data_IF_169585753411
#
_entry.id   IF_169585753411
#
_cell.length_a   1.000
_cell.length_b   1.000
_cell.length_c   1.000
_cell.angle_alpha   90.00
_cell.angle_beta   90.00
_cell.angle_gamma   90.00
#
_symmetry.space_group_name_H-M   'P 1'
#
loop_
_entity.id
_entity.type
_entity.pdbx_description
1 polymer ?
#
# COMPACT_ATOMS: atom_id res chain seq x y z
N UNK A 1 -66.22 -12.23 66.43
CA UNK A 1 -65.44 -11.30 65.13
C UNK A 1 -64.08 -11.83 64.59
N UNK A 2 -64.04 -12.66 64.11
CA UNK A 2 -63.90 -12.76 62.66
C UNK A 2 -62.91 -11.98 61.94
N UNK A 3 -61.62 -11.94 61.38
CA UNK A 3 -61.32 -12.87 60.46
C UNK A 3 -59.69 -12.88 60.89
N UNK A 4 -58.75 -13.88 60.72
CA UNK A 4 -57.96 -14.42 59.28
C UNK A 4 -56.69 -14.13 59.46
N UNK A 5 -55.98 -15.15 59.83
CA UNK A 5 -54.65 -15.55 59.79
C UNK A 5 -54.22 -15.09 58.54
N UNK A 6 -52.38 -14.76 57.70
CA UNK A 6 -51.74 -15.04 57.26
C UNK A 6 -50.48 -14.16 57.11
N UNK A 7 -49.56 -15.18 57.26
CA UNK A 7 -48.06 -15.63 57.31
C UNK A 7 -47.66 -14.66 56.46
N UNK A 8 -46.34 -14.01 56.96
CA UNK A 8 -45.49 -13.09 56.29
C UNK A 8 -44.12 -13.76 55.70
N UNK A 9 -43.82 -14.29 54.69
CA UNK A 9 -42.39 -14.80 54.02
C UNK A 9 -41.41 -13.47 53.62
N UNK A 10 -40.13 -13.74 53.53
CA UNK A 10 -39.33 -12.61 52.66
C UNK A 10 -39.15 -12.63 51.80
N UNK A 11 -40.01 -12.16 51.30
CA UNK A 11 -39.82 -11.80 49.54
C UNK A 11 -39.30 -10.04 48.84
N UNK A 12 -38.59 -9.83 49.42
CA UNK A 12 -37.97 -7.91 48.84
C UNK A 12 -36.47 -8.29 49.00
N UNK A 13 -35.98 -9.19 48.24
CA UNK A 13 -34.44 -8.87 47.50
C UNK A 13 -34.64 -9.53 46.19
N UNK A 14 -35.56 -9.03 45.20
CA UNK A 14 -35.58 -9.64 44.03
C UNK A 14 -35.16 -7.88 43.03
N UNK A 15 -34.67 -6.81 43.25
CA UNK A 15 -34.31 -6.04 42.37
C UNK A 15 -33.86 -6.39 41.43
N UNK A 16 -34.74 -6.83 39.98
CA UNK A 16 -35.29 -6.61 39.04
C UNK A 16 -34.09 -6.17 38.46
N UNK A 17 -32.79 -5.99 38.09
CA UNK A 17 -32.06 -6.04 36.99
C UNK A 17 -32.47 -6.01 35.53
N UNK A 18 -33.89 -5.37 35.24
CA UNK A 18 -34.41 -5.04 34.15
C UNK A 18 -33.61 -4.34 33.00
N UNK A 19 -32.15 -5.06 32.35
CA UNK A 19 -30.77 -5.06 31.49
C UNK A 19 -31.92 -4.86 30.41
N UNK A 20 -32.58 -3.22 30.03
CA UNK A 20 -33.07 -3.67 28.55
C UNK A 20 -31.74 -3.90 27.82
N UNK A 21 -31.96 -5.04 27.49
CA UNK A 21 -30.76 -5.28 26.30
C UNK A 21 -31.76 -4.66 25.09
N UNK A 22 -31.34 -3.69 24.90
CA UNK A 22 -31.79 -3.25 23.25
C UNK A 22 -31.11 -4.10 22.49
N UNK A 23 -32.26 -4.89 21.86
CA UNK A 23 -31.72 -5.89 21.05
C UNK A 23 -31.63 -4.68 19.40
N UNK A 24 -30.13 -4.69 20.00
CA UNK A 24 -29.59 -4.19 17.70
C UNK A 24 -30.04 -5.02 17.57
N UNK A 25 -30.56 -5.14 16.81
CA UNK A 25 -31.20 -6.53 15.24
C UNK A 25 -30.00 -5.55 14.40
N UNK A 26 -28.78 -6.19 13.98
CA UNK A 26 -27.95 -6.15 12.91
C UNK A 26 -28.83 -6.08 11.60
N UNK A 27 -28.63 -5.54 10.89
CA UNK A 27 -29.62 -5.36 9.63
C UNK A 27 -28.46 -6.10 8.42
N UNK A 28 -29.20 -6.94 7.86
CA UNK A 28 -28.21 -7.54 6.65
C UNK A 28 -28.78 -6.89 5.40
N UNK A 29 -28.09 -5.96 5.07
CA UNK A 29 -28.40 -5.64 3.71
C UNK A 29 -28.69 -6.33 2.28
N UNK A 30 -27.26 -7.19 2.12
CA UNK A 30 -26.92 -7.90 1.49
C UNK A 30 -25.78 -8.83 1.59
N UNK A 31 -26.17 -10.37 1.35
CA UNK A 31 -25.08 -11.63 1.45
C UNK A 31 -25.04 -12.22 0.23
N UNK A 32 -24.29 -12.28 -0.21
CA UNK A 32 -23.89 -13.57 -1.20
C UNK A 32 -22.60 -14.31 -0.95
N UNK A 33 -23.39 -15.99 -1.09
CA UNK A 33 -22.17 -17.24 -0.95
C UNK A 33 -22.25 -17.51 -2.03
N UNK A 34 -22.57 -17.31 -3.35
CA UNK A 34 -22.43 -17.94 -4.76
C UNK A 34 -23.21 -18.82 -4.67
N UNK A 35 -24.10 -19.79 -3.55
CA UNK A 35 -24.85 -20.84 -3.98
C UNK A 35 -25.47 -20.97 -5.04
N UNK A 36 -26.07 -22.10 -5.37
CA UNK A 36 -26.68 -22.55 -6.63
C UNK A 36 -28.03 -21.62 -6.93
N UNK A 37 -28.06 -21.23 -7.83
CA UNK A 37 -29.31 -20.05 -8.37
C UNK A 37 -28.83 -18.54 -8.45
N UNK A 38 -27.36 -18.19 -8.10
CA UNK A 38 -26.69 -17.17 -7.73
C UNK A 38 -26.90 -16.11 -9.76
N UNK A 39 -27.21 -17.30 -10.33
CA UNK A 39 -27.64 -16.28 -12.13
C UNK A 39 -28.57 -15.64 -12.29
N UNK A 40 -29.83 -15.35 -11.13
CA UNK A 40 -30.86 -15.16 -10.98
C UNK A 40 -30.39 -13.61 -10.23
N UNK A 41 -29.39 -13.50 -9.52
CA UNK A 41 -29.41 -12.26 -9.09
C UNK A 41 -28.24 -11.36 -9.57
N UNK A 42 -27.13 -12.13 -10.33
CA UNK A 42 -26.08 -11.41 -10.76
C UNK A 42 -26.36 -11.02 -12.53
N UNK A 43 -26.18 -9.92 -13.09
CA UNK A 43 -26.49 -9.80 -14.37
C UNK A 43 -24.94 -9.65 -14.60
N UNK A 44 -24.92 -10.23 -15.71
CA UNK A 44 -23.68 -10.16 -16.64
C UNK A 44 -23.45 -8.79 -17.35
N UNK A 45 -22.67 -8.03 -17.67
CA UNK A 45 -22.75 -6.68 -18.32
C UNK A 45 -22.33 -7.16 -19.60
N UNK A 46 -22.69 -6.44 -20.99
CA UNK A 46 -22.59 -6.46 -22.68
C UNK A 46 -21.18 -5.40 -22.71
N UNK A 47 -21.36 -4.80 -21.76
CA UNK A 47 -19.90 -3.67 -21.88
C UNK A 47 -18.79 -4.57 -22.21
N UNK A 48 -18.33 -3.95 -23.36
CA UNK A 48 -16.68 -4.51 -24.38
C UNK A 48 -17.33 -5.94 -25.23
N UNK A 49 -18.38 -6.18 -25.14
CA UNK A 49 -18.59 -7.44 -25.74
C UNK A 49 -18.45 -7.70 -26.96
N UNK A 50 -18.95 -6.32 -27.54
CA UNK A 50 -18.58 -6.73 -29.28
C UNK A 50 -17.24 -6.02 -29.95
N UNK A 51 -16.24 -5.33 -28.50
CA UNK A 51 -14.73 -5.76 -28.70
C UNK A 51 -14.15 -6.94 -28.89
N UNK A 52 -14.72 -8.17 -28.51
CA UNK A 52 -14.73 -9.21 -27.98
C UNK A 52 -13.41 -8.92 -26.68
N UNK A 53 -13.66 -7.98 -26.06
CA UNK A 53 -12.60 -7.42 -24.99
C UNK A 53 -13.67 -8.74 -23.30
N UNK A 54 -14.85 -8.73 -23.34
CA UNK A 54 -15.44 -8.61 -22.40
C UNK A 54 -15.02 -10.30 -21.64
N UNK A 55 -14.90 -10.53 -20.29
CA UNK A 55 -14.54 -11.54 -19.70
C UNK A 55 -16.11 -12.41 -19.29
N UNK A 56 -16.04 -13.67 -18.55
CA UNK A 56 -17.31 -14.30 -18.36
C UNK A 56 -16.44 -15.10 -16.64
N UNK A 57 -17.67 -15.33 -15.91
CA UNK A 57 -17.24 -16.18 -14.57
C UNK A 57 -17.74 -17.24 -14.80
N UNK A 58 -16.61 -18.07 -13.82
CA UNK A 58 -17.04 -19.85 -14.08
C UNK A 58 -17.69 -19.67 -12.43
N UNK A 59 -18.24 -20.31 -11.74
CA UNK A 59 -18.52 -20.66 -11.04
C UNK A 59 -18.23 -21.86 -10.12
N UNK A 60 -16.99 -21.91 -9.52
CA UNK A 60 -16.24 -23.02 -8.58
C UNK A 60 -15.36 -22.49 -7.55
N UNK A 61 -15.01 -23.65 -6.08
CA UNK A 61 -14.11 -23.36 -5.40
C UNK A 61 -12.53 -23.15 -6.17
N UNK A 62 -11.84 -23.16 -7.38
CA UNK A 62 -10.82 -23.16 -7.54
C UNK A 62 -10.11 -24.26 -7.55
N UNK A 63 -8.85 -24.60 -7.65
CA UNK A 63 -7.71 -25.73 -7.87
C UNK A 63 -7.77 -26.28 -6.48
N UNK A 64 -7.35 -25.78 -5.39
CA UNK A 64 -6.60 -25.81 -4.14
C UNK A 64 -7.64 -25.38 -3.29
N UNK A 65 -8.98 -25.45 -2.99
CA UNK A 65 -10.52 -25.39 -1.77
C UNK A 65 -9.78 -25.98 -0.69
N UNK A 66 -10.60 -25.14 0.65
CA UNK A 66 -10.27 -25.56 1.79
C UNK A 66 -11.86 -26.49 2.00
N UNK A 67 -12.60 -26.26 1.20
CA UNK A 67 -14.09 -27.20 1.21
C UNK A 67 -14.47 -26.91 -0.54
N UNK A 68 -14.51 -28.03 -0.95
CA UNK A 68 -14.61 -28.34 -2.70
C UNK A 68 -16.19 -27.55 -2.72
N UNK A 69 -17.14 -27.67 -1.58
CA UNK A 69 -18.42 -26.83 -1.91
C UNK A 69 -18.44 -25.40 -1.69
N UNK A 70 -17.45 -24.93 -0.94
CA UNK A 70 -16.92 -23.47 -1.03
C UNK A 70 -17.06 -22.97 -2.20
N UNK A 71 -18.05 -22.27 -3.06
CA UNK A 71 -17.41 -22.16 -4.36
C UNK A 71 -18.13 -20.84 -4.74
N UNK A 72 -17.10 -19.75 -5.45
CA UNK A 72 -17.18 -18.42 -5.26
C UNK A 72 -17.29 -18.23 -7.03
N UNK A 73 -16.88 -17.35 -7.78
CA UNK A 73 -17.10 -16.73 -9.15
C UNK A 73 -15.94 -16.25 -9.45
N UNK A 74 -15.01 -17.26 -10.67
CA UNK A 74 -13.99 -16.85 -10.83
C UNK A 74 -13.67 -16.34 -12.02
N UNK A 75 -13.09 -15.37 -12.69
CA UNK A 75 -12.42 -14.30 -13.77
C UNK A 75 -12.25 -15.74 -14.48
N UNK A 76 -13.12 -15.56 -15.91
CA UNK A 76 -12.22 -16.40 -17.07
C UNK A 76 -12.82 -15.61 -18.44
N UNK A 77 -11.84 -15.46 -20.04
CA UNK A 77 -10.76 -16.01 -19.56
C UNK A 77 -9.54 -14.80 -20.06
N UNK A 78 -8.11 -15.17 -19.85
CA UNK A 78 -7.25 -13.83 -19.89
C UNK A 78 -7.56 -12.95 -20.88
N UNK A 79 -6.76 -11.54 -20.21
CA UNK A 79 -7.13 -10.15 -21.04
C UNK A 79 -8.38 -10.22 -21.37
N UNK A 80 -9.19 -10.04 -19.77
CA UNK A 80 -10.38 -9.48 -20.21
C UNK A 80 -10.91 -8.27 -19.48
N UNK A 81 -11.88 -7.84 -19.85
CA UNK A 81 -12.67 -6.37 -18.78
C UNK A 81 -13.69 -7.49 -17.77
N UNK A 82 -14.11 -7.30 -17.10
CA UNK A 82 -15.13 -8.69 -16.18
C UNK A 82 -15.94 -7.38 -15.34
N UNK A 83 -17.49 -7.41 -15.93
CA UNK A 83 -18.22 -6.84 -15.63
C UNK A 83 -19.33 -7.53 -14.86
N UNK A 84 -19.82 -7.38 -13.57
CA UNK A 84 -20.82 -8.22 -13.38
C UNK A 84 -21.82 -7.30 -11.97
N UNK A 85 -22.86 -7.63 -12.25
CA UNK A 85 -23.52 -6.76 -10.83
C UNK A 85 -25.03 -7.35 -10.43
N UNK A 86 -25.19 -7.13 -9.22
CA UNK A 86 -26.41 -6.87 -8.08
C UNK A 86 -27.27 -5.96 -7.64
N UNK A 87 -28.28 -6.11 -8.44
CA UNK A 87 -29.02 -5.08 -7.42
C UNK A 87 -29.70 -5.23 -6.20
N UNK A 88 -29.34 -5.00 -5.39
CA UNK A 88 -30.03 -4.97 -3.80
C UNK A 88 -31.04 -4.62 -3.10
N UNK A 89 -31.73 -4.53 -2.07
CA UNK A 89 -32.84 -3.37 -1.21
C UNK A 89 -31.66 -2.41 -1.15
N UNK A 90 -32.55 -1.00 -1.23
CA UNK A 90 -32.39 -0.06 -1.21
C UNK A 90 -31.84 0.62 0.21
N UNK A 91 -30.58 0.89 0.03
CA UNK A 91 -30.44 1.56 1.84
C UNK A 91 -29.92 2.64 1.80
N UNK A 92 -29.72 3.36 2.94
CA UNK A 92 -28.88 4.50 3.11
C UNK A 92 -27.73 4.58 4.95
N UNK A 93 -27.03 4.47 4.20
CA UNK A 93 -25.82 4.58 5.80
C UNK A 93 -25.98 5.76 6.92
N UNK A 94 -26.76 6.42 6.62
CA UNK A 94 -27.55 8.07 7.52
C UNK A 94 -27.68 6.96 9.02
N UNK A 95 -26.89 7.79 9.78
CA UNK A 95 -27.39 7.22 11.49
C UNK A 95 -26.90 6.14 11.84
N UNK A 96 -25.95 5.14 10.97
CA UNK A 96 -25.84 3.50 11.33
C UNK A 96 -24.31 3.31 10.38
N UNK A 97 -23.74 2.27 10.82
CA UNK A 97 -22.11 2.13 10.53
C UNK A 97 -22.34 1.18 9.01
N UNK A 98 -21.86 2.01 8.28
CA UNK A 98 -21.88 0.36 6.92
C UNK A 98 -20.65 -0.58 7.03
N UNK A 99 -20.96 -1.91 6.88
CA UNK A 99 -20.04 -2.27 6.64
C UNK A 99 -19.92 -3.16 5.21
N UNK A 100 -18.71 -3.08 4.61
CA UNK A 100 -18.97 -3.98 2.88
C UNK A 100 -17.60 -4.80 3.18
N UNK A 101 -17.47 -6.02 3.01
CA UNK A 101 -16.91 -7.06 3.17
C UNK A 101 -17.06 -8.01 1.88
N UNK A 102 -16.01 -8.75 1.87
CA UNK A 102 -16.04 -9.85 0.93
C UNK A 102 -14.61 -10.50 0.66
N UNK A 103 -14.48 -11.49 0.71
CA UNK A 103 -13.34 -12.31 0.25
C UNK A 103 -12.70 -12.60 -1.20
N UNK A 104 -11.79 -12.70 -1.53
CA UNK A 104 -11.05 -12.86 -3.11
C UNK A 104 -9.69 -13.77 -2.93
N UNK A 105 -9.56 -14.89 -4.03
CA UNK A 105 -8.15 -15.28 -3.94
C UNK A 105 -8.16 -15.34 -4.98
N UNK A 106 -6.75 -14.85 -5.31
CA UNK A 106 -5.73 -15.06 -6.81
C UNK A 106 -4.78 -16.07 -6.78
N UNK A 107 -5.65 -17.12 -7.17
CA UNK A 107 -5.00 -18.63 -7.33
C UNK A 107 -4.58 -18.75 -8.63
N UNK A 108 -4.56 -17.52 -9.38
CA UNK A 108 -3.52 -17.66 -10.21
C UNK A 108 -2.30 -16.56 -10.13
N UNK A 109 -0.90 -16.27 -10.70
CA UNK A 109 -0.24 -15.87 -10.74
C UNK A 109 -0.45 -14.09 -11.09
N UNK A 110 -1.50 -13.47 -10.72
CA UNK A 110 -1.44 -12.14 -11.10
C UNK A 110 -0.71 -11.39 -11.22
N UNK A 111 -0.22 -10.89 -12.17
CA UNK A 111 0.67 -10.33 -13.13
C UNK A 111 0.40 -8.74 -12.62
N UNK A 112 -1.22 -8.15 -13.43
CA UNK A 112 -1.73 -7.54 -13.64
C UNK A 112 -3.15 -7.46 -13.46
N UNK A 113 -3.79 -6.94 -12.55
CA UNK A 113 -5.49 -7.29 -12.55
C UNK A 113 -5.95 -6.44 -11.39
N UNK A 114 -7.79 -5.77 -11.40
CA UNK A 114 -8.44 -5.76 -9.97
C UNK A 114 -8.99 -6.55 -9.42
N UNK A 115 -8.80 -6.52 -7.95
CA UNK A 115 -9.85 -7.63 -7.34
C UNK A 115 -10.71 -6.40 -6.48
N UNK A 116 -10.98 -5.34 -6.96
CA UNK A 116 -11.68 -4.49 -5.88
C UNK A 116 -13.66 -4.48 -6.50
N UNK A 117 -14.36 -4.62 -5.59
CA UNK A 117 -15.72 -4.57 -5.99
C UNK A 117 -16.25 -2.66 -5.67
N UNK A 118 -17.54 -2.39 -6.26
CA UNK A 118 -17.62 -1.13 -6.08
C UNK A 118 -19.35 -1.20 -5.70
N UNK A 119 -19.82 -0.08 -4.65
CA UNK A 119 -21.18 0.22 -4.45
C UNK A 119 -21.79 1.24 -5.82
N UNK A 120 -23.06 1.02 -5.59
CA UNK A 120 -23.74 1.84 -7.03
C UNK A 120 -24.64 2.25 -6.14
N UNK A 121 -25.18 3.92 -6.52
CA UNK A 121 -26.00 4.62 -5.85
C UNK A 121 -27.21 4.78 -7.25
N UNK A 122 -28.66 5.00 -7.10
CA UNK A 122 -28.54 5.63 -8.22
C UNK A 122 -29.72 4.27 -9.05
N UNK A 123 -30.21 4.61 -10.03
CA UNK A 123 -30.22 3.75 -11.07
C UNK A 123 -28.81 3.02 -12.14
N UNK A 124 -28.53 2.09 -12.19
CA UNK A 124 -27.75 1.10 -12.91
C UNK A 124 -28.13 0.53 -14.13
N UNK A 125 -27.98 1.17 -15.39
CA UNK A 125 -28.06 0.05 -16.09
C UNK A 125 -27.33 -1.14 -16.20
N UNK A 126 -27.18 -2.61 -15.70
CA UNK A 126 -26.27 -3.30 -15.48
C UNK A 126 -25.79 -4.08 -16.81
N UNK A 127 -26.90 -4.39 -18.02
CA UNK A 127 -26.46 -4.71 -19.26
C UNK A 127 -25.32 -3.89 -19.63
N UNK A 128 -25.13 -2.75 -19.57
CA UNK A 128 -24.47 -1.38 -19.78
C UNK A 128 -23.17 -1.09 -19.01
N UNK A 129 -23.59 -1.88 -17.97
CA UNK A 129 -22.00 -1.77 -16.76
C UNK A 129 -20.54 -1.84 -17.52
N UNK A 130 -19.89 -0.86 -16.60
CA UNK A 130 -18.50 -1.02 -16.78
C UNK A 130 -17.88 0.07 -16.00
N UNK A 131 -16.43 0.61 -16.64
CA UNK A 131 -15.65 1.38 -16.09
C UNK A 131 -15.99 2.98 -16.06
N UNK A 132 -16.83 3.33 -16.53
CA UNK A 132 -17.59 4.84 -16.51
C UNK A 132 -18.43 4.35 -15.63
N UNK A 133 -19.22 3.89 -15.07
CA UNK A 133 -20.44 3.77 -14.66
C UNK A 133 -19.96 4.29 -12.82
N UNK A 134 -20.89 5.89 -12.82
CA UNK A 134 -20.82 6.42 -11.55
C UNK A 134 -21.05 5.28 -10.21
N UNK A 135 -20.06 5.33 -9.08
CA UNK A 135 -20.00 4.22 -8.21
C UNK A 135 -20.15 5.14 -6.65
N UNK A 136 -20.06 4.98 -5.22
CA UNK A 136 -20.20 5.40 -4.30
C UNK A 136 -19.03 5.51 -3.73
N UNK A 137 -18.73 3.31 -3.44
CA UNK A 137 -17.35 3.29 -3.38
C UNK A 137 -16.98 2.24 -4.06
N UNK A 138 -15.52 2.16 -3.98
CA UNK A 138 -14.48 1.62 -4.78
C UNK A 138 -13.51 0.75 -3.30
N UNK A 139 -13.72 -0.66 -3.39
CA UNK A 139 -12.91 -1.29 -2.62
C UNK A 139 -12.37 -2.28 -3.31
N UNK A 140 -10.65 -2.70 -2.42
CA UNK A 140 -10.43 -3.98 -2.88
C UNK A 140 -8.92 -4.28 -3.12
N UNK A 141 -8.47 -4.83 -3.07
CA UNK A 141 -6.96 -4.98 -4.32
C UNK A 141 -6.80 -4.65 -5.58
N UNK A 142 -5.98 -4.24 -6.06
CA UNK A 142 -5.33 -3.99 -6.98
C UNK A 142 -3.86 -4.41 -7.14
N UNK A 143 -3.67 -4.94 -8.31
CA UNK A 143 -1.86 -5.80 -8.47
C UNK A 143 -1.39 -5.49 -9.70
N UNK A 144 -0.78 -4.80 -10.00
CA UNK A 144 -0.07 -4.21 -11.60
C UNK A 144 1.40 -4.14 -11.20
N UNK A 145 2.31 -5.35 -11.67
CA UNK A 145 3.56 -5.50 -11.56
C UNK A 145 4.32 -5.11 -10.08
N UNK A 146 5.52 -4.45 -10.41
CA UNK A 146 6.08 -4.63 -8.92
C UNK A 146 5.72 -3.08 -8.89
N UNK A 147 5.31 -2.05 -9.20
CA UNK A 147 4.73 -0.50 -8.89
C UNK A 147 3.43 -0.59 -8.47
N UNK A 148 2.60 -1.77 -8.42
CA UNK A 148 0.79 -1.03 -7.64
C UNK A 148 0.55 -2.61 -7.20
N UNK A 149 0.60 -2.37 -5.62
CA UNK A 149 0.14 -3.54 -5.13
C UNK A 149 -0.70 -3.43 -3.92
N UNK A 150 -1.43 -2.39 -4.11
CA UNK A 150 -2.03 -1.58 -2.93
C UNK A 150 -3.62 -2.13 -2.90
N UNK A 151 -4.34 -1.71 -2.21
CA UNK A 151 -5.69 -1.91 -1.68
C UNK A 151 -6.28 -0.33 -2.00
N UNK A 152 -7.29 -0.39 -3.14
CA UNK A 152 -8.10 0.64 -3.06
C UNK A 152 -9.10 1.23 -2.42
N UNK A 153 -9.30 2.42 -1.85
CA UNK A 153 -10.11 3.08 -1.07
C UNK A 153 -10.79 4.25 -1.42
N UNK A 154 -11.54 4.17 -2.28
CA UNK A 154 -12.28 5.57 -3.20
C UNK A 154 -13.25 5.89 -2.70
N UNK A 155 -14.04 7.16 -2.60
CA UNK A 155 -15.34 7.41 -1.69
C UNK A 155 -15.71 8.30 -3.09
N UNK A 156 -16.82 8.38 -3.55
CA UNK A 156 -17.39 9.45 -4.46
C UNK A 156 -18.32 10.42 -3.26
N UNK A 157 -17.83 11.90 -3.60
CA UNK A 157 -18.59 13.12 -2.81
C UNK A 157 -18.44 13.94 -3.79
N UNK A 158 -19.99 14.55 -3.69
CA UNK A 158 -19.96 15.66 -4.86
C UNK A 158 -20.38 15.29 -6.39
N UNK A 159 -20.17 14.11 -7.11
CA UNK A 159 -19.72 13.33 -8.32
C UNK A 159 -18.26 12.91 -8.70
N UNK A 160 -17.10 13.55 -8.07
CA UNK A 160 -15.59 13.12 -7.93
C UNK A 160 -15.28 12.11 -7.33
N UNK A 161 -14.48 11.80 -7.42
CA UNK A 161 -14.11 10.34 -6.74
C UNK A 161 -12.63 11.09 -6.07
N UNK A 162 -12.47 10.35 -4.27
CA UNK A 162 -11.52 10.60 -4.31
C UNK A 162 -11.29 9.91 -3.37
N UNK A 163 -9.88 9.06 -3.53
CA UNK A 163 -8.81 8.14 -3.28
C UNK A 163 -8.53 8.12 -1.93
N UNK A 164 -8.61 7.57 -0.90
CA UNK A 164 -7.49 7.22 -0.10
C UNK A 164 -6.30 7.68 -0.24
N UNK A 165 -5.83 9.13 0.46
CA UNK A 165 -3.93 9.60 0.70
C UNK A 165 -3.17 8.70 1.26
N UNK A 166 -3.65 7.33 1.91
CA UNK A 166 -2.44 6.81 2.58
C UNK A 166 -2.36 5.38 1.39
N UNK A 167 -1.16 5.24 1.65
CA UNK A 167 -0.61 3.78 0.85
C UNK A 167 -0.99 2.37 1.34
N UNK A 168 -1.89 1.88 0.96
CA UNK A 168 -2.49 0.36 1.73
C UNK A 168 -1.60 -0.48 1.04
N UNK A 169 -1.01 -1.28 1.41
CA UNK A 169 -0.56 -2.82 0.65
C UNK A 169 -1.58 -3.80 0.94
N UNK A 170 -1.48 -4.53 0.05
CA UNK A 170 -2.56 -5.94 -0.38
C UNK A 170 -1.91 -6.88 -0.29
N UNK A 171 -2.18 -8.42 -0.09
CA UNK A 171 -2.10 -9.06 -0.01
C UNK A 171 -1.48 -9.81 -0.82
N UNK A 172 -0.70 -10.32 -1.22
CA UNK A 172 -0.23 -10.95 -2.74
C UNK A 172 0.00 -12.67 -2.65
N UNK A 173 -0.08 -13.01 -1.79
CA UNK A 173 0.10 -15.04 -2.40
C UNK A 173 -1.49 -15.33 -2.89
N UNK A 174 -1.11 -16.58 -3.09
CA UNK A 174 -2.20 -17.03 -3.50
C UNK A 174 -3.80 -17.61 -2.80
N UNK A 175 -3.86 -17.26 -1.65
CA UNK A 175 -4.40 -18.09 -0.19
C UNK A 175 -5.88 -16.85 -0.84
N UNK A 176 -6.73 -17.86 -0.18
CA UNK A 176 -8.36 -16.33 -0.07
C UNK A 176 -7.65 -15.64 1.21
N UNK A 177 -8.26 -14.37 0.80
CA UNK A 177 -8.09 -13.12 1.65
C UNK A 177 -9.60 -12.54 2.09
N UNK A 178 -9.52 -11.94 2.85
CA UNK A 178 -10.77 -11.33 3.41
C UNK A 178 -10.95 -9.43 3.65
N UNK A 179 -11.31 -8.71 2.95
CA UNK A 179 -10.99 -7.45 2.88
C UNK A 179 -12.52 -6.89 3.52
N UNK A 180 -12.06 -6.02 4.42
CA UNK A 180 -13.52 -5.47 5.47
C UNK A 180 -13.32 -4.05 5.46
N UNK A 181 -14.05 -3.22 4.91
CA UNK A 181 -14.58 -1.32 5.16
C UNK A 181 -15.29 -1.18 6.09
N UNK A 182 -15.12 -0.68 7.13
CA UNK A 182 -16.35 -0.51 7.82
C UNK A 182 -16.16 1.08 8.00
N UNK A 183 -17.50 1.95 7.64
CA UNK A 183 -17.60 3.40 7.81
C UNK A 183 -18.48 3.79 8.93
N UNK A 184 -18.41 4.81 9.84
CA UNK A 184 -19.37 4.79 11.50
C UNK A 184 -19.92 6.47 10.97
N UNK A 185 -20.68 6.35 11.47
CA UNK A 185 -21.71 7.67 11.75
C UNK A 185 -20.89 8.82 12.13
N UNK A 186 -19.36 8.66 12.73
CA UNK A 186 -18.67 9.85 13.31
C UNK A 186 -18.01 10.20 12.00
N UNK A 187 -17.79 9.61 10.91
CA UNK A 187 -16.78 9.67 9.28
C UNK A 187 -15.73 9.17 9.82
N UNK A 188 -15.59 8.10 10.85
CA UNK A 188 -14.27 7.55 11.11
C UNK A 188 -14.39 6.07 9.97
N UNK A 189 -13.62 5.55 10.03
CA UNK A 189 -13.26 4.01 9.20
C UNK A 189 -12.18 3.42 9.67
N UNK A 190 -12.47 2.00 9.80
CA UNK A 190 -11.36 0.91 9.94
C UNK A 190 -11.36 -0.17 8.45
N UNK A 191 -10.20 -0.35 8.18
CA UNK A 191 -10.08 -1.07 7.13
C UNK A 191 -9.08 -2.36 8.08
N UNK A 192 -10.05 -3.51 7.43
CA UNK A 192 -9.31 -5.18 8.15
C UNK A 192 -9.38 -6.10 7.20
N UNK A 193 -8.30 -6.68 7.09
CA UNK A 193 -7.90 -7.67 6.75
C UNK A 193 -7.48 -8.76 7.34
N UNK A 194 -8.18 -10.50 7.36
CA UNK A 194 -8.32 -11.05 7.63
C UNK A 194 -8.55 -11.46 9.42
N UNK A 195 -9.57 -10.31 9.55
CA UNK A 195 -10.29 -9.78 10.90
C UNK A 195 -9.30 -9.01 11.60
N UNK A 196 -8.47 -8.91 11.16
CA UNK A 196 -7.09 -7.86 11.55
C UNK A 196 -6.95 -6.31 11.39
N UNK A 197 -7.22 -5.47 11.67
CA UNK A 197 -6.86 -4.15 12.11
C UNK A 197 -5.76 -3.92 11.23
N UNK A 198 -5.85 -3.25 9.86
CA UNK A 198 -4.99 -3.33 9.67
C UNK A 198 -4.59 -1.19 9.17
N UNK A 199 -5.29 -0.54 9.19
CA UNK A 199 -5.97 1.00 8.93
C UNK A 199 -7.00 1.07 9.82
N UNK A 200 -7.22 2.51 10.26
CA UNK A 200 -8.19 3.14 10.91
C UNK A 200 -7.41 4.58 10.66
N UNK A 201 -9.20 5.35 10.73
CA UNK A 201 -8.92 7.02 10.47
C UNK A 201 -9.89 7.72 10.57
N UNK A 202 -10.19 9.24 9.72
CA UNK A 202 -11.12 9.47 9.70
C UNK A 202 -11.57 10.41 8.36
N UNK A 203 -12.31 10.60 7.86
CA UNK A 203 -12.42 10.78 6.42
C UNK A 203 -12.17 12.37 6.00
N UNK A 204 -12.31 13.44 7.27
CA UNK A 204 -11.45 14.32 7.30
C UNK A 204 -10.23 14.83 7.20
N UNK A 205 -9.44 13.92 7.14
CA UNK A 205 -8.05 13.50 7.06
C UNK A 205 -7.25 12.68 6.46
N UNK A 206 -7.81 11.92 5.54
CA UNK A 206 -7.51 10.55 5.08
C UNK A 206 -7.90 10.61 3.49
N UNK A 207 -8.95 11.24 3.38
CA UNK A 207 -9.21 11.98 1.52
C UNK A 207 -8.79 13.77 1.53
N UNK A 208 -9.23 14.10 0.74
CA UNK A 208 -9.13 15.48 0.13
C UNK A 208 -10.30 15.79 -0.31
N UNK A 209 -11.84 15.19 0.66
CA UNK A 209 -12.76 15.59 0.27
C UNK A 209 -12.71 17.65 0.86
N UNK A 210 -12.98 17.48 2.08
CA UNK A 210 -12.84 18.92 2.59
C UNK A 210 -11.84 19.64 2.34
N UNK A 211 -11.64 21.11 2.58
CA UNK A 211 -10.36 21.29 2.57
C UNK A 211 -10.17 21.69 4.09
N UNK A 212 -8.41 21.60 4.38
CA UNK A 212 -7.83 21.90 5.46
C UNK A 212 -8.35 22.80 5.99
N UNK A 213 -9.15 22.69 7.79
CA UNK A 213 -9.48 23.72 8.81
C UNK A 213 -8.82 24.25 9.05
N UNK A 214 -7.38 24.84 9.17
CA UNK A 214 -6.66 25.64 8.99
C UNK A 214 -5.41 26.07 8.05
N UNK A 215 -5.37 27.04 7.55
CA UNK A 215 -4.56 27.44 6.39
C UNK A 215 -3.22 28.92 7.43
N UNK A 216 -1.92 28.73 6.56
CA UNK A 216 -0.99 29.85 7.04
C UNK A 216 -1.90 31.05 6.57
N UNK A 217 -1.50 31.90 7.32
CA UNK A 217 -1.86 33.28 7.40
C UNK A 217 -1.02 33.46 6.43
N UNK A 218 -0.97 34.25 5.16
CA UNK A 218 -0.14 34.45 4.04
C UNK A 218 -0.47 35.99 4.42
N UNK A 219 -0.59 36.73 4.66
CA UNK A 219 -0.87 38.36 4.95
C UNK A 219 -0.23 38.49 6.41
N UNK A 220 0.05 37.71 7.59
CA UNK A 220 0.94 37.72 8.73
C UNK A 220 1.73 38.64 8.46
N UNK A 221 2.45 39.28 8.83
CA UNK A 221 3.71 39.61 8.79
C UNK A 221 4.54 39.72 10.18
N UNK A 222 6.01 39.53 10.12
CA UNK A 222 6.62 39.35 11.28
C UNK A 222 6.68 40.78 12.15
N UNK A 223 6.11 40.53 13.41
CA UNK A 223 6.11 42.05 14.40
C UNK A 223 7.49 42.70 14.89
N UNK A 224 7.50 44.08 14.28
CA UNK A 224 8.77 44.83 14.43
C UNK A 224 9.54 44.39 15.73
N UNK A 225 8.87 44.29 16.68
CA UNK A 225 9.08 43.70 18.00
C UNK A 225 9.51 42.59 18.18
N UNK A 226 9.13 41.65 17.14
CA UNK A 226 10.11 39.92 17.65
C UNK A 226 11.30 39.97 17.49
N UNK A 227 11.72 39.25 18.29
CA UNK A 227 13.49 39.27 18.40
C UNK A 227 13.23 38.09 18.53
N UNK A 228 14.13 37.60 17.39
CA UNK A 228 14.54 36.25 16.53
C UNK A 228 16.13 35.96 16.74
N UNK A 229 16.66 37.20 17.44
CA UNK A 229 17.92 36.69 17.47
C UNK A 229 18.45 36.16 18.88
N UNK A 230 19.16 34.49 18.75
CA UNK A 230 18.79 34.14 20.27
C UNK A 230 20.31 34.46 21.20
N UNK A 231 20.96 35.13 20.17
CA UNK A 231 22.16 36.19 21.36
C UNK A 231 22.34 37.17 20.83
N UNK A 232 22.88 37.82 21.43
CA UNK A 232 22.80 39.69 21.24
C UNK A 232 23.92 39.83 21.98
N UNK A 233 24.31 41.35 21.88
CA UNK A 233 25.80 41.55 22.01
C UNK A 233 25.47 41.99 23.54
N UNK A 234 26.93 41.80 24.53
CA UNK A 234 26.35 41.93 26.32
C UNK A 234 26.20 43.74 26.02
N UNK A 235 24.95 43.98 26.47
CA UNK A 235 25.07 46.19 26.62
C UNK A 235 26.35 46.27 27.77
N UNK A 236 26.42 45.67 28.98
CA UNK A 236 27.33 46.11 30.24
C UNK A 236 28.80 45.63 29.58
N UNK A 237 29.25 44.58 28.88
CA UNK A 237 30.62 44.19 28.26
C UNK A 237 31.14 45.13 27.41
N UNK A 238 31.77 46.61 27.89
CA UNK A 238 32.34 47.53 27.56
C UNK A 238 33.49 47.15 27.43
N UNK A 239 34.21 48.06 26.33
CA UNK A 239 35.44 48.03 25.89
C UNK A 239 36.73 48.43 26.43
N UNK A 240 37.39 47.84 27.34
CA UNK A 240 38.23 48.34 28.12
C UNK A 240 39.18 49.24 27.73
N UNK A 241 39.48 50.23 28.65
CA UNK A 241 40.16 51.57 28.30
C UNK A 241 41.60 51.22 27.62
N UNK A 242 42.26 51.71 26.79
CA UNK A 242 43.48 51.75 25.93
C UNK A 242 43.67 49.98 25.26
N UNK A 243 42.37 49.23 25.09
CA UNK A 243 42.39 48.41 24.60
C UNK A 243 42.72 48.35 22.63
N UNK A 244 42.46 49.55 22.29
CA UNK A 244 43.30 50.49 20.53
C UNK A 244 44.55 50.58 21.05
N UNK A 245 45.07 50.66 21.91
CA UNK A 245 46.25 51.57 21.81
C UNK A 245 47.01 50.23 21.84
N UNK A 246 46.81 48.82 21.86
CA UNK A 246 47.59 47.82 22.18
C UNK A 246 47.82 47.54 20.28
N UNK A 247 48.89 47.60 19.91
CA UNK A 247 49.51 47.41 18.47
C UNK A 247 49.66 45.99 18.19
N UNK A 248 49.20 45.67 16.90
CA UNK A 248 49.47 44.10 16.47
C UNK A 248 50.79 43.88 16.78
N UNK A 249 51.71 44.50 16.35
CA UNK A 249 53.24 44.34 16.30
C UNK A 249 53.68 45.41 17.66
N UNK A 250 54.91 45.18 18.07
CA UNK A 250 55.82 45.72 18.72
C UNK A 250 57.34 45.34 18.42
N UNK A 251 58.34 45.92 19.07
CA UNK A 251 59.34 45.95 18.58
C UNK A 251 59.83 45.15 19.17
N UNK A 252 60.99 44.17 18.57
CA UNK A 252 61.69 43.12 19.20
C UNK A 252 63.12 43.14 19.87
N UNK A 253 62.84 43.50 21.52
CA UNK A 253 63.55 44.10 22.02
C UNK A 253 64.84 42.88 22.01
N UNK A 254 64.76 41.54 21.91
CA UNK A 254 65.59 40.84 22.49
C UNK A 254 66.64 40.37 20.95
N UNK A 255 65.89 41.41 19.45
CA UNK A 255 66.97 41.27 18.62
C UNK A 255 68.26 42.05 18.69
N UNK A 256 68.89 41.44 18.15
CA UNK A 256 70.12 41.97 18.32
C UNK A 256 70.61 42.77 17.12
N UNK A 257 71.66 43.86 16.62
CA UNK A 257 72.21 44.47 15.41
C UNK A 257 72.90 43.55 15.00
N UNK A 258 72.68 43.18 14.00
CA UNK A 258 73.49 42.42 12.98
C UNK A 258 74.72 42.89 13.08
N UNK A 259 75.72 41.96 12.81
CA UNK A 259 77.42 41.92 12.86
C UNK A 259 77.73 42.71 12.02
N UNK A 260 77.22 42.23 10.77
CA UNK A 260 77.37 43.43 9.23
C UNK A 260 76.55 44.71 9.47
N UNK A 261 75.81 44.85 10.15
CA UNK A 261 75.10 46.90 9.66
C UNK A 261 75.79 47.35 9.84
N UNK A 262 75.95 48.46 9.18
CA UNK A 262 76.70 49.62 8.75
C UNK A 262 75.50 51.11 8.63
N UNK A 263 75.71 51.57 9.81
CA UNK A 263 74.85 52.54 10.10
C UNK A 263 74.93 54.01 9.37
N UNK A 264 75.62 53.92 8.53
CA UNK A 264 76.35 55.17 7.72
C UNK A 264 75.50 54.89 6.51
N UNK A 265 75.28 53.57 5.80
CA UNK A 265 74.69 52.89 4.52
C UNK A 265 73.47 52.85 4.88
N UNK A 266 72.51 51.74 5.81
CA UNK A 266 71.48 51.14 6.34
C UNK A 266 70.53 51.98 7.45
N UNK A 267 71.44 53.07 7.93
CA UNK A 267 70.71 53.88 8.85
C UNK A 267 70.78 53.26 10.39
N UNK A 268 70.07 54.06 11.22
CA UNK A 268 70.42 53.68 12.66
C UNK A 268 69.56 52.45 12.79
N UNK A 269 70.02 51.30 13.40
CA UNK A 269 69.09 49.97 13.38
C UNK A 269 67.96 50.43 14.14
N UNK A 270 66.89 49.30 13.96
CA UNK A 270 65.71 49.27 14.60
C UNK A 270 65.03 48.03 14.75
N UNK A 271 64.91 47.50 15.58
CA UNK A 271 64.66 46.41 15.92
C UNK A 271 63.44 45.65 15.18
N UNK A 272 63.37 44.66 14.67
CA UNK A 272 62.31 44.08 14.00
C UNK A 272 61.25 44.51 14.58
N UNK A 273 60.46 44.39 14.16
CA UNK A 273 58.90 43.93 14.69
C UNK A 273 58.33 42.94 14.73
N UNK A 274 57.58 42.06 15.98
CA UNK A 274 57.17 41.24 16.18
C UNK A 274 55.66 41.26 16.58
N UNK A 275 55.20 39.97 16.69
CA UNK A 275 53.88 40.12 17.01
C UNK A 275 53.37 40.12 18.57
N UNK A 276 52.59 41.33 18.88
CA UNK A 276 52.41 41.40 20.10
C UNK A 276 51.92 40.66 20.69
N UNK A 277 51.57 39.79 21.63
CA UNK A 277 50.87 38.17 21.99
C UNK A 277 49.98 39.53 23.37
N UNK A 278 50.13 40.66 23.65
CA UNK A 278 48.74 40.92 24.25
C UNK A 278 47.58 41.44 22.98
N UNK A 279 47.97 41.45 22.16
CA UNK A 279 47.16 42.00 21.07
C UNK A 279 45.98 41.28 20.86
N UNK A 280 44.83 40.91 21.00
CA UNK A 280 43.89 40.15 20.47
C UNK A 280 42.56 40.25 19.53
N UNK A 281 43.23 40.98 18.69
CA UNK A 281 42.47 41.36 17.12
C UNK A 281 41.67 42.84 17.79
N UNK A 282 40.77 42.97 16.68
CA UNK A 282 39.22 44.10 17.15
C UNK A 282 38.92 43.83 18.01
N UNK A 283 38.46 44.31 18.85
CA UNK A 283 37.66 44.01 20.01
C UNK A 283 36.01 43.99 19.75
N UNK A 284 35.10 42.82 20.03
CA UNK A 284 34.03 42.60 19.80
C UNK A 284 33.58 42.09 21.27
N UNK A 285 32.34 42.77 21.80
CA UNK A 285 31.66 42.48 23.06
C UNK A 285 31.00 40.99 22.75
N UNK A 286 31.22 40.21 24.29
CA UNK A 286 30.80 39.22 24.60
C UNK A 286 29.33 38.60 23.92
N UNK A 287 29.26 37.48 23.35
CA UNK A 287 27.29 37.27 22.87
C UNK A 287 27.40 36.59 24.38
N UNK A 288 25.92 37.61 24.54
CA UNK A 288 24.89 36.41 25.73
C UNK A 288 23.61 36.25 25.15
N UNK A 289 23.19 35.32 25.74
CA UNK A 289 21.70 35.08 25.53
C UNK A 289 20.21 35.49 25.62
N UNK A 290 19.96 36.07 24.22
CA UNK A 290 19.02 37.67 24.48
C UNK A 290 17.75 37.37 25.39
N UNK A 291 17.80 37.99 26.44
CA UNK A 291 16.31 37.83 27.21
C UNK A 291 15.11 37.82 26.31
N UNK A 292 14.75 38.51 25.58
CA UNK A 292 14.22 39.11 24.92
C UNK A 292 13.66 38.07 23.55
N UNK A 293 14.84 36.91 23.66
CA UNK A 293 14.46 35.78 22.21
C UNK A 293 13.41 35.48 22.54
N UNK A 294 12.28 35.72 21.20
CA UNK A 294 10.97 35.08 21.30
C UNK A 294 10.63 33.74 20.61
N UNK A 295 11.99 33.35 19.93
CA UNK A 295 11.83 32.34 19.13
C UNK A 295 11.82 32.76 17.42
N UNK A 296 12.37 31.61 16.53
CA UNK A 296 12.04 32.36 14.98
C UNK A 296 10.52 32.11 14.63
N UNK A 297 10.52 33.58 14.32
CA UNK A 297 9.04 34.13 13.77
C UNK A 297 8.44 33.03 12.87
N UNK A 298 7.23 32.48 12.58
CA UNK A 298 6.54 31.36 12.20
C UNK A 298 4.87 31.98 11.76
N UNK A 299 5.12 31.76 10.48
CA UNK A 299 3.65 32.05 10.16
C UNK A 299 2.10 31.52 10.56
N UNK A 300 1.28 32.35 11.73
CA UNK A 300 0.25 31.50 12.30
C UNK A 300 -0.87 30.88 11.45
N UNK A 301 -1.31 29.78 11.98
CA UNK A 301 -1.99 29.36 11.17
C UNK A 301 -3.70 30.03 12.01
N UNK A 302 -4.20 30.31 10.95
CA UNK A 302 -5.91 30.72 10.55
C UNK A 302 -6.81 29.85 10.56
N UNK A 303 -7.96 30.09 10.87
CA UNK A 303 -9.11 29.03 10.29
C UNK A 303 -9.60 29.40 9.13
N UNK A 304 -9.37 28.59 8.07
CA UNK A 304 -9.86 28.81 6.91
C UNK A 304 -10.86 29.11 6.26
N UNK A 305 -11.19 30.21 5.47
CA UNK A 305 -12.57 30.53 5.09
C UNK A 305 -13.67 29.94 4.27
N UNK A 306 -12.59 29.08 3.91
CA UNK A 306 -13.57 27.91 2.40
C UNK A 306 -13.53 26.69 3.58
N UNK A 307 -13.30 26.68 4.64
CA UNK A 307 -13.76 25.41 5.14
C UNK A 307 -15.20 25.25 5.55
N UNK A 308 -16.49 24.42 5.11
CA UNK A 308 -17.24 24.49 5.85
C UNK A 308 -17.81 22.72 5.83
N UNK A 309 -17.88 22.73 7.35
CA UNK A 309 -18.20 21.02 8.11
C UNK A 309 -19.32 20.64 7.15
N UNK A 310 -19.18 19.68 7.02
CA UNK A 310 -20.12 18.57 6.69
C UNK A 310 -20.58 17.28 7.52
N UNK A 311 -21.32 17.41 8.45
CA UNK A 311 -21.86 16.60 9.34
C UNK A 311 -22.36 14.92 9.03
N UNK A 312 -22.67 15.40 7.59
CA UNK A 312 -23.47 13.99 7.07
C UNK A 312 -22.28 13.71 5.80
N UNK A 313 -21.04 13.82 5.84
CA UNK A 313 -19.78 13.40 5.45
C UNK A 313 -19.35 11.81 5.28
N UNK A 314 -19.77 11.36 6.00
CA UNK A 314 -19.59 9.95 6.35
C UNK A 314 -21.07 9.34 4.84
N UNK A 315 -22.46 9.80 4.91
CA UNK A 315 -23.49 9.34 4.44
C UNK A 315 -23.36 9.15 2.73
N UNK A 316 -23.53 8.03 2.15
CA UNK A 316 -23.08 7.76 0.93
C UNK A 316 -24.41 8.27 0.37
N UNK A 317 -25.08 8.69 -1.00
CA UNK A 317 -25.96 8.47 -1.66
C UNK A 317 -26.84 6.90 -1.30
N UNK A 318 -27.82 6.79 -1.32
CA UNK A 318 -28.61 5.24 -1.19
C UNK A 318 -28.16 4.35 -2.20
N UNK A 319 -27.45 3.38 -1.76
CA UNK A 319 -26.79 2.17 -2.54
C UNK A 319 -28.07 1.46 -2.80
N UNK A 320 -27.88 1.05 -4.14
CA UNK A 320 -28.65 0.07 -4.81
C UNK A 320 -28.23 -1.31 -5.66
N UNK A 321 -26.90 -0.94 -5.82
CA UNK A 321 -26.38 -1.73 -6.50
C UNK A 321 -24.93 -2.25 -5.90
N UNK A 322 -24.35 -3.55 -6.37
CA UNK A 322 -23.39 -3.99 -5.85
C UNK A 322 -22.23 -4.75 -7.19
N UNK A 323 -21.27 -4.50 -7.38
CA UNK A 323 -20.72 -4.94 -9.04
C UNK A 323 -19.07 -5.07 -8.80
N UNK A 324 -18.95 -6.53 -9.51
CA UNK A 324 -17.51 -6.35 -9.96
C UNK A 324 -16.87 -5.53 -11.25
N UNK A 325 -16.23 -4.70 -11.35
CA UNK A 325 -15.57 -4.22 -13.16
C UNK A 325 -14.20 -4.74 -12.57
N UNK A 326 -13.32 -5.12 -13.14
CA UNK A 326 -12.09 -5.33 -13.57
C UNK A 326 -11.44 -5.85 -14.77
N UNK A 327 -10.43 -5.30 -14.66
CA UNK A 327 -9.49 -6.35 -16.10
C UNK A 327 -8.59 -7.21 -15.37
N UNK A 328 -8.26 -7.91 -15.87
CA UNK A 328 -7.46 -8.97 -15.21
C UNK A 328 -6.21 -9.00 -16.93
N UNK A 329 -5.10 -9.32 -16.65
CA UNK A 329 -4.24 -9.85 -18.05
C UNK A 329 -3.92 -11.78 -17.59
N UNK A 330 -4.04 -11.90 -16.48
CA UNK A 330 -4.21 -13.40 -16.18
C UNK A 330 -5.48 -13.76 -15.34
N UNK A 331 -6.18 -14.51 -15.72
CA UNK A 331 -7.57 -14.78 -14.76
C UNK A 331 -7.50 -15.74 -14.35
N UNK A 332 -8.46 -15.70 -13.39
CA UNK A 332 -8.16 -16.93 -12.11
C UNK A 332 -8.52 -16.46 -10.77
N UNK A 333 -9.00 -15.16 -10.61
CA UNK A 333 -9.74 -14.88 -9.23
C UNK A 333 -11.22 -14.81 -9.02
N UNK A 334 -10.86 -15.33 -7.80
CA UNK A 334 -12.27 -15.97 -7.09
C UNK A 334 -12.85 -15.29 -6.17
N UNK A 335 -14.02 -14.57 -6.37
CA UNK A 335 -14.81 -13.60 -5.51
C UNK A 335 -15.87 -14.46 -4.89
N UNK A 336 -15.87 -13.98 -3.69
CA UNK A 336 -16.93 -14.82 -3.01
C UNK A 336 -17.15 -14.44 -1.37
N UNK A 337 -18.21 -14.66 -0.63
CA UNK A 337 -18.56 -14.07 0.83
C UNK A 337 -19.13 -12.44 0.77
N UNK A 338 -19.78 -12.37 -0.15
CA UNK A 338 -20.20 -10.90 -0.19
C UNK A 338 -21.08 -10.19 0.81
N UNK A 339 -20.59 -9.45 1.51
CA UNK A 339 -21.79 -9.14 2.93
C UNK A 339 -21.89 -7.19 2.97
N UNK A 340 -22.87 -6.84 2.98
CA UNK A 340 -23.22 -5.14 3.29
C UNK A 340 -24.27 -5.58 4.74
N UNK A 341 -23.80 -4.87 5.58
CA UNK A 341 -24.88 -5.06 6.91
C UNK A 341 -24.12 -3.23 7.78
N UNK A 342 -24.75 -3.54 8.91
CA UNK A 342 -24.62 -2.63 9.57
C UNK A 342 -24.06 -2.87 11.09
N UNK A 343 -23.68 -3.98 11.30
CA UNK A 343 -22.93 -4.87 12.50
C UNK A 343 -21.44 -5.26 12.26
N UNK A 344 -20.57 -4.70 12.48
CA UNK A 344 -18.84 -4.91 12.47
C UNK A 344 -18.96 -6.41 13.46
N UNK A 345 -19.47 -6.27 14.64
CA UNK A 345 -19.84 -7.95 15.32
C UNK A 345 -20.28 -9.31 14.17
N UNK A 346 -21.11 -8.73 13.58
CA UNK A 346 -21.67 -9.76 12.94
C UNK A 346 -20.55 -10.19 11.48
N UNK A 347 -20.35 -9.14 11.31
CA UNK A 347 -19.11 -8.64 9.87
C UNK A 347 -18.01 -10.17 10.30
N UNK A 348 -17.71 -9.77 11.23
CA UNK A 348 -16.62 -10.77 12.08
C UNK A 348 -16.84 -12.11 11.69
N UNK A 349 -18.30 -12.29 13.01
CA UNK A 349 -18.22 -13.76 12.67
C UNK A 349 -18.75 -14.59 11.64
N UNK A 350 -18.56 -14.11 10.60
CA UNK A 350 -19.04 -14.05 8.94
C UNK A 350 -17.72 -14.72 8.35
N UNK A 351 -17.02 -13.96 8.96
CA UNK A 351 -15.26 -14.00 8.41
C UNK A 351 -14.89 -15.75 9.32
N UNK A 352 -15.30 -15.58 10.83
CA UNK A 352 -14.58 -16.88 11.44
C UNK A 352 -15.36 -18.21 10.88
N UNK A 353 -16.99 -17.96 10.50
CA UNK A 353 -17.47 -18.89 9.94
C UNK A 353 -17.67 -19.54 8.10
N UNK A 354 -16.74 -18.61 8.02
CA UNK A 354 -16.45 -19.02 5.92
C UNK A 354 -15.07 -19.00 5.53
N UNK A 355 -14.34 -18.13 5.75
CA UNK A 355 -13.03 -18.17 5.73
C UNK A 355 -11.73 -18.73 6.73
N UNK A 356 -11.90 -18.51 8.07
CA UNK A 356 -11.22 -19.23 9.22
C UNK A 356 -11.41 -20.63 9.40
N UNK A 357 -12.64 -20.81 9.47
CA UNK A 357 -12.79 -22.30 8.86
C UNK A 357 -11.88 -23.29 7.75
N UNK A 358 -11.92 -22.53 7.12
CA UNK A 358 -11.30 -23.17 5.73
C UNK A 358 -10.19 -23.09 5.44
N UNK A 359 -9.49 -21.38 6.16
CA UNK A 359 -7.62 -21.45 5.73
C UNK A 359 -7.15 -22.04 6.08
N UNK A 360 -6.68 -22.99 6.94
CA UNK A 360 -6.01 -23.83 7.06
C UNK A 360 -6.07 -25.21 6.46
N UNK A 361 -7.01 -25.45 5.97
CA UNK A 361 -7.81 -26.87 5.05
C UNK A 361 -6.75 -26.04 3.69
N UNK A 362 -7.20 -24.69 2.55
CA UNK A 362 -7.38 -24.37 1.73
C UNK A 362 -5.28 -24.34 1.74
N UNK A 363 -4.73 -23.74 2.75
CA UNK A 363 -3.32 -23.89 2.70
C UNK A 363 -2.43 -24.98 2.50
N UNK A 364 -3.22 -26.48 3.52
CA UNK A 364 -2.42 -27.36 2.96
C UNK A 364 -3.09 -28.04 1.86
N UNK A 365 -3.89 -27.76 1.32
CA UNK A 365 -3.95 -28.46 -0.52
C UNK A 365 -3.34 -27.38 -1.80
N UNK A 366 -2.94 -25.90 -1.09
CA UNK A 366 -2.17 -25.42 -1.55
C UNK A 366 -0.78 -25.99 -2.18
N UNK A 367 -0.06 -26.12 -0.70
CA UNK A 367 1.37 -26.68 -0.22
C UNK A 367 1.28 -27.98 -0.89
N UNK A 368 0.36 -28.89 -1.05
CA UNK A 368 0.20 -30.18 -1.92
C UNK A 368 0.12 -29.71 -3.23
N UNK A 369 -0.61 -28.88 -3.94
CA UNK A 369 -0.37 -28.60 -5.17
C UNK A 369 0.97 -28.23 -5.65
N UNK A 370 1.14 -27.66 -4.87
CA UNK A 370 3.01 -27.02 -5.39
C UNK A 370 3.74 -28.03 -5.26
N UNK A 371 3.58 -28.81 -3.99
CA UNK A 371 4.82 -29.66 -4.18
C UNK A 371 4.18 -31.06 -5.49
N UNK A 372 3.34 -31.35 -5.89
CA UNK A 372 2.92 -31.97 -7.38
C UNK A 372 3.46 -31.34 -8.61
N UNK A 373 3.30 -30.22 -8.22
CA UNK A 373 3.44 -29.46 -9.34
C UNK A 373 5.20 -29.20 -9.85
N UNK A 374 5.88 -29.13 -8.60
CA UNK A 374 7.50 -28.77 -8.52
C UNK A 374 7.64 -30.31 -8.59
N UNK A 375 7.44 -31.39 -8.44
CA UNK A 375 7.76 -33.20 -9.06
C UNK A 375 7.50 -32.96 -10.31
N UNK A 376 6.00 -32.53 -10.85
CA UNK A 376 6.06 -32.28 -12.34
C UNK A 376 7.25 -31.90 -13.13
N UNK A 377 7.50 -30.78 -12.67
CA UNK A 377 8.38 -29.91 -13.68
C UNK A 377 10.02 -30.36 -13.70
N UNK A 378 10.53 -31.24 -12.27
CA UNK A 378 11.58 -31.52 -11.82
C UNK A 378 11.45 -32.88 -12.74
N UNK A 379 10.81 -33.44 -13.19
CA UNK A 379 10.59 -34.46 -13.83
C UNK A 379 10.67 -34.45 -15.60
N UNK A 380 9.50 -33.07 -15.86
CA UNK A 380 9.79 -32.46 -17.33
C UNK A 380 11.22 -31.90 -17.40
N UNK A 381 11.69 -31.63 -16.58
CA UNK A 381 13.06 -30.82 -16.84
C UNK A 381 14.10 -31.88 -16.78
N UNK A 382 13.94 -32.99 -15.83
CA UNK A 382 15.17 -34.27 -16.29
C UNK A 382 14.58 -34.82 -17.54
N UNK A 383 13.30 -35.06 -18.17
CA UNK A 383 13.46 -35.58 -19.20
C UNK A 383 14.17 -34.48 -20.42
N UNK A 384 14.01 -33.33 -20.46
CA UNK A 384 14.43 -32.45 -21.20
C UNK A 384 16.13 -32.57 -21.53
N UNK A 385 16.82 -33.11 -19.72
CA UNK A 385 18.14 -33.15 -20.10
C UNK A 385 18.57 -34.09 -20.93
N UNK A 386 17.66 -35.17 -20.29
CA UNK A 386 18.15 -36.90 -20.81
C UNK A 386 18.08 -36.95 -22.80
N UNK A 387 17.18 -35.55 -22.91
CA UNK A 387 16.50 -35.56 -24.43
C UNK A 387 17.90 -34.83 -24.89
N UNK A 388 18.05 -34.11 -24.31
CA UNK A 388 19.30 -32.98 -24.84
C UNK A 388 20.18 -33.61 -24.75
N UNK A 389 20.75 -34.44 -24.03
CA UNK A 389 21.81 -35.82 -23.86
C UNK A 389 22.33 -36.54 -25.27
N UNK A 390 20.86 -37.10 -25.27
CA UNK A 390 20.50 -37.87 -25.68
C UNK A 390 20.60 -37.47 -27.62
N UNK A 391 20.75 -36.07 -27.75
CA UNK A 391 20.60 -35.33 -29.19
C UNK A 391 21.88 -35.01 -29.04
N UNK A 392 22.96 -35.36 -27.82
CA UNK A 392 24.26 -34.75 -28.36
C UNK A 392 25.44 -35.65 -28.23
N UNK A 393 24.62 -37.04 -28.20
CA UNK A 393 25.10 -38.29 -28.34
C UNK A 393 25.31 -38.67 -29.86
N UNK A 394 24.13 -38.11 -30.60
CA UNK A 394 23.58 -38.77 -31.87
C UNK A 394 24.24 -37.90 -32.78
N UNK A 395 24.38 -36.59 -32.20
CA UNK A 395 25.56 -35.36 -33.16
C UNK A 395 26.50 -35.43 -33.01
N UNK A 396 27.43 -36.09 -32.14
CA UNK A 396 28.92 -36.77 -31.73
C UNK A 396 29.07 -38.45 -32.22
N UNK A 397 28.14 -39.07 -32.32
CA UNK A 397 28.24 -39.94 -33.39
C UNK A 397 28.47 -40.33 -34.60
N UNK A 398 27.33 -39.35 -35.02
CA UNK A 398 27.17 -38.88 -36.79
C UNK A 398 28.37 -38.65 -37.47
N UNK A 399 29.26 -37.43 -36.31
CA UNK A 399 30.60 -36.80 -36.34
C UNK A 399 31.56 -37.58 -36.00
N UNK A 400 31.80 -38.74 -35.31
CA UNK A 400 32.77 -39.82 -35.45
C UNK A 400 32.99 -40.68 -36.80
N UNK A 401 31.56 -40.76 -37.33
CA UNK A 401 31.36 -41.61 -38.10
C UNK A 401 31.39 -41.19 -39.61
N UNK A 402 31.38 -39.57 -39.55
CA UNK A 402 31.62 -38.48 -40.93
C UNK A 402 33.18 -38.80 -40.74
N UNK A 403 33.86 -38.53 -39.42
CA UNK A 403 35.58 -38.48 -39.74
C UNK A 403 36.05 -39.85 -40.03
N UNK A 404 35.49 -41.33 -39.26
CA UNK A 404 36.15 -42.22 -39.67
C UNK A 404 35.78 -42.94 -41.10
N UNK A 405 34.39 -42.47 -41.93
CA UNK A 405 34.51 -42.52 -43.66
C UNK A 405 35.83 -42.17 -44.24
N UNK A 406 35.70 -40.31 -43.32
CA UNK A 406 36.89 -39.75 -44.06
C UNK A 406 38.22 -39.96 -44.18
N UNK A 407 38.53 -41.18 -42.85
CA UNK A 407 39.99 -41.35 -42.87
C UNK A 407 40.08 -43.09 -43.62
N UNK A 408 39.12 -43.28 -43.53
CA UNK A 408 38.33 -45.16 -44.63
C UNK A 408 39.15 -44.62 -45.82
N UNK A 409 38.42 -43.69 -46.44
CA UNK A 409 38.84 -42.83 -47.70
C UNK A 409 39.84 -42.77 -47.87
N UNK A 410 40.71 -41.79 -47.29
CA UNK A 410 41.98 -41.35 -47.24
C UNK A 410 43.03 -42.81 -47.66
N UNK A 411 42.66 -43.85 -46.53
CA UNK A 411 43.61 -45.06 -46.43
C UNK A 411 43.02 -45.80 -47.73
N UNK A 412 42.25 -46.06 -48.14
CA UNK A 412 42.01 -46.48 -49.30
C UNK A 412 42.94 -45.73 -50.53
N UNK A 413 42.18 -44.04 -51.02
CA UNK A 413 42.98 -43.71 -52.30
C UNK A 413 45.04 -43.99 -51.47
N UNK A 414 44.93 -43.81 -50.51
CA UNK A 414 46.74 -44.28 -50.37
C UNK A 414 47.10 -45.60 -50.79
N UNK A 415 46.22 -46.51 -50.35
CA UNK A 415 46.66 -47.99 -50.98
C UNK A 415 46.30 -48.02 -52.47
N UNK A 416 45.34 -47.53 -53.16
CA UNK A 416 45.44 -47.68 -54.49
C UNK A 416 46.48 -46.80 -55.01
N UNK A 417 46.78 -45.64 -54.64
CA UNK A 417 48.35 -45.17 -54.71
C UNK A 417 49.58 -45.79 -54.87
N UNK A 418 49.60 -46.82 -54.16
CA UNK A 418 50.82 -47.76 -53.68
C UNK A 418 50.68 -49.10 -54.69
N UNK A 419 49.51 -49.22 -54.90
CA UNK A 419 49.20 -50.71 -55.79
C UNK A 419 49.82 -50.44 -57.61
N UNK A 420 49.41 -49.23 -57.23
CA UNK A 420 50.39 -48.51 -59.26
C UNK A 420 51.55 -48.49 -59.17
N UNK A 421 52.16 -48.69 -57.81
CA UNK A 421 53.23 -48.27 -58.11
C UNK A 421 54.23 -50.08 -58.51
N UNK A 422 53.67 -50.97 -58.48
CA UNK A 422 54.10 -52.52 -58.41
C UNK A 422 53.25 -53.28 -59.94
N UNK A 423 52.70 -52.22 -61.02
CA UNK A 423 52.76 -53.29 -62.11
C UNK A 423 53.01 -52.23 -63.29
N UNK A 424 54.34 -51.58 -62.95
CA UNK A 424 55.28 -50.94 -64.07
C UNK A 424 57.04 -51.36 -63.60
N UNK A 425 57.27 -52.51 -63.53
CA UNK A 425 58.55 -52.98 -63.75
C UNK A 425 59.30 -54.49 -64.18
#
# INVERSE_FOLDING_TARGET
MAEGALTVPPLQLLLLCLTVLSLVSSEVFFEERFDDGWESRWVKSEWKRSEGKAGSFKHTAGKWAGDPDDKGIQTYPDAKHYAISAKIPEFSNKGRTLVFQYSIKFEQDIECGGGYMKLFSGYVNQKKFGGDTPYSLMFGPDICGTQTKKIHLILSYQGQNYPIKKDLECETDKLTHVYTFILRPDASYSLLVDNRERESGSMYTDWDILPPRKIKDVNAKKPKDWDDREYIDDPNDVKPEGYDKILAEIPDLKAKEPDDWDEDEDGKWKPPKKPNPKYKGPWKPKRIKNPNYQGKWKTPWIDNPEFEDDPDLYVMKPIKYVGIEVWQVKAGSVFDNILICDDPEYAKQVVEETWAKNKEAEKEAFEEAEKVRKAREEEEAQRAREEGERRRRDRGYDRRHRDRERYRDKYRRRRDYMDDYHDEL
#
